data_IF_887923821408
#
_entry.id   IF_887923821408
#
_cell.length_a   1.000
_cell.length_b   1.000
_cell.length_c   1.000
_cell.angle_alpha   90.00
_cell.angle_beta   90.00
_cell.angle_gamma   90.00
#
_symmetry.space_group_name_H-M   'P 1'
#
loop_
_entity.id
_entity.type
_entity.pdbx_description
1 polymer ?
#
# COMPACT_ATOMS: atom_id res chain seq x y z
N UNK A 1 6.74 -5.26 -6.73
CA UNK A 1 5.23 -4.20 -6.22
C UNK A 1 6.03 -2.54 -6.63
N UNK A 2 4.87 -1.84 -7.25
CA UNK A 2 5.25 -0.73 -7.81
C UNK A 2 5.46 0.31 -6.57
N UNK A 3 6.39 0.68 -5.97
CA UNK A 3 6.24 1.23 -4.47
C UNK A 3 5.98 3.04 -5.37
N UNK A 4 6.43 3.57 -6.56
CA UNK A 4 5.55 4.89 -6.71
C UNK A 4 4.73 5.36 -6.71
N UNK A 5 4.01 4.01 -7.60
CA UNK A 5 2.09 4.13 -7.58
C UNK A 5 1.49 4.56 -6.57
N UNK A 6 2.00 3.05 -5.36
CA UNK A 6 1.35 3.22 -4.18
C UNK A 6 1.76 4.20 -3.10
N UNK A 7 2.81 4.92 -3.34
CA UNK A 7 3.12 6.07 -2.66
C UNK A 7 1.86 7.63 -2.83
N UNK A 8 1.97 7.89 -4.16
CA UNK A 8 1.44 8.30 -5.34
C UNK A 8 -0.28 8.09 -4.67
N UNK A 9 -1.08 6.98 -4.87
CA UNK A 9 -2.13 6.86 -4.19
C UNK A 9 -2.32 7.53 -2.62
N UNK A 10 -1.35 6.91 -1.77
CA UNK A 10 -1.77 7.50 -0.79
C UNK A 10 -1.57 8.96 -0.36
N UNK A 11 -0.90 9.82 -1.04
CA UNK A 11 -1.00 11.32 -0.98
C UNK A 11 -2.28 11.43 -1.50
N UNK A 12 -2.28 10.72 -2.99
CA UNK A 12 -3.90 11.62 -3.42
C UNK A 12 -5.05 11.36 -2.74
N UNK A 13 -4.87 10.29 -1.78
CA UNK A 13 -5.77 10.56 -0.40
C UNK A 13 -5.63 11.11 0.66
N UNK A 14 -5.01 11.94 0.98
CA UNK A 14 -4.18 12.80 1.73
C UNK A 14 -3.74 12.15 2.66
N UNK A 15 -2.82 11.17 2.97
CA UNK A 15 -2.67 10.41 3.79
C UNK A 15 -1.08 10.44 4.18
N UNK A 16 -0.28 10.70 5.44
CA UNK A 16 0.73 10.63 5.63
C UNK A 16 1.18 8.97 5.81
N UNK A 17 2.23 8.59 6.38
CA UNK A 17 2.60 7.10 6.59
C UNK A 17 2.11 7.00 7.84
N UNK A 18 2.42 7.84 8.74
CA UNK A 18 1.81 7.44 10.55
C UNK A 18 0.27 7.48 10.58
N UNK A 19 -0.88 8.45 9.51
CA UNK A 19 -1.84 8.18 9.82
C UNK A 19 -2.22 7.12 8.97
N UNK A 20 -1.60 6.51 8.37
CA UNK A 20 -2.49 5.16 7.51
C UNK A 20 -1.88 4.05 8.37
N UNK A 21 -0.65 3.70 8.61
CA UNK A 21 -0.67 3.04 9.80
C UNK A 21 -1.51 2.97 11.07
N UNK A 22 -1.80 4.21 11.21
CA UNK A 22 -3.04 4.15 12.34
C UNK A 22 -4.18 3.56 12.26
N UNK A 23 -4.39 4.61 10.57
CA UNK A 23 -5.99 3.50 10.23
C UNK A 23 -5.69 1.96 10.06
N UNK A 24 -4.57 1.58 9.56
CA UNK A 24 -4.56 0.21 9.28
C UNK A 24 -4.13 -0.57 10.63
N UNK A 25 -4.24 -0.30 11.83
CA UNK A 25 -4.00 -0.63 13.02
C UNK A 25 -2.18 -1.33 13.15
N UNK A 26 -1.17 -0.48 12.76
CA UNK A 26 0.05 -0.98 12.29
C UNK A 26 1.12 -0.31 12.77
N UNK A 27 2.25 -0.47 13.14
CA UNK A 27 3.07 0.41 13.75
C UNK A 27 3.77 0.93 11.90
N UNK A 28 3.78 2.31 12.26
CA UNK A 28 5.03 3.52 11.20
C UNK A 28 5.67 2.42 10.85
N UNK A 29 6.57 2.14 11.72
CA UNK A 29 8.12 1.99 10.93
C UNK A 29 7.51 0.52 9.73
N UNK A 30 6.45 -0.16 10.78
CA UNK A 30 6.10 -1.72 9.65
C UNK A 30 5.86 -1.28 8.50
N UNK A 31 4.96 -0.48 8.42
CA UNK A 31 4.20 0.30 7.33
C UNK A 31 5.47 1.03 6.15
N UNK A 32 6.12 1.59 6.92
CA UNK A 32 7.65 2.04 6.19
C UNK A 32 8.09 1.14 5.50
N UNK A 33 8.11 -0.07 6.03
CA UNK A 33 9.53 -0.91 5.43
C UNK A 33 8.69 -1.56 4.24
N UNK A 34 7.44 -2.11 4.19
CA UNK A 34 6.28 -2.54 3.67
C UNK A 34 6.28 -1.39 2.44
N UNK A 35 5.96 -0.34 2.44
CA UNK A 35 6.35 0.44 1.48
C UNK A 35 6.95 0.47 0.66
N UNK A 36 8.19 0.62 1.41
CA UNK A 36 9.51 0.45 0.70
C UNK A 36 10.45 -0.91 -0.02
N UNK A 37 9.07 -1.61 0.17
CA UNK A 37 10.31 -3.45 -0.61
C UNK A 37 11.02 -3.74 0.43
N UNK A 38 11.52 -3.81 1.77
CA UNK A 38 12.10 -3.86 2.69
C UNK A 38 11.36 -5.61 2.84
N UNK A 39 9.96 -5.74 3.17
CA UNK A 39 9.30 -6.22 3.41
C UNK A 39 7.91 -6.77 2.45
N UNK A 40 7.38 -7.68 2.29
CA UNK A 40 6.02 -7.82 1.77
C UNK A 40 5.03 -7.59 2.36
N UNK A 41 3.87 -6.99 1.75
CA UNK A 41 2.14 -6.65 2.14
C UNK A 41 2.11 -8.15 2.48
N UNK A 42 1.11 -8.46 3.29
CA UNK A 42 0.81 -9.76 3.75
C UNK A 42 -0.97 -9.42 2.84
N UNK A 43 -1.50 -10.29 2.71
CA UNK A 43 -2.67 -10.20 2.23
C UNK A 43 -3.76 -9.63 2.93
N UNK A 44 -3.99 -9.76 3.92
CA UNK A 44 -4.79 -8.97 4.72
C UNK A 44 -4.86 -7.30 3.99
N UNK A 45 -2.68 -6.95 4.37
CA UNK A 45 -2.94 -5.45 4.48
C UNK A 45 -3.44 -4.94 2.92
N UNK A 46 -3.03 -5.67 1.75
CA UNK A 46 -3.39 -5.22 0.53
C UNK A 46 -5.03 -4.93 1.20
N UNK A 47 -5.58 -6.04 1.40
CA UNK A 47 -7.31 -5.42 1.48
C UNK A 47 -7.92 -4.32 1.90
N UNK A 48 -6.81 -4.14 3.32
CA UNK A 48 -6.99 -2.73 4.23
C UNK A 48 -6.86 -1.88 3.18
N UNK A 49 -5.44 -1.45 2.33
CA UNK A 49 -4.89 -0.80 1.83
C UNK A 49 -5.91 -0.30 0.56
N UNK A 50 -6.73 -1.52 -0.27
CA UNK A 50 -7.26 -1.39 -1.00
C UNK A 50 -8.82 -0.54 -0.76
N UNK A 51 -9.51 -0.76 0.55
CA UNK A 51 -10.50 -0.18 1.08
C UNK A 51 -10.06 0.88 1.56
N UNK A 52 -8.94 1.46 2.41
CA UNK A 52 -8.52 2.90 2.40
C UNK A 52 -8.46 3.35 1.75
N UNK A 53 -7.85 3.06 0.51
CA UNK A 53 -7.07 4.23 -0.26
C UNK A 53 -8.66 3.95 -1.83
N UNK A 54 -9.43 3.03 -1.81
CA UNK A 54 -10.08 3.11 -2.81
C UNK A 54 -9.66 2.34 -4.17
N UNK A 55 -8.60 1.68 -4.03
CA UNK A 55 -8.32 0.72 -5.24
C UNK A 55 -9.15 -0.05 -5.62
N UNK A 56 -9.44 -0.27 -7.42
CA UNK A 56 -10.01 -1.68 -7.99
C UNK A 56 -9.02 -2.23 -7.79
N UNK A 57 -10.08 -3.53 -8.87
CA UNK A 57 -8.36 -4.55 -9.14
C UNK A 57 -7.21 -4.09 -9.97
N UNK A 58 -7.39 -3.49 -10.98
CA UNK A 58 -6.71 -3.04 -11.99
C UNK A 58 -5.47 -2.70 -11.34
N UNK A 59 -5.99 -1.36 -10.45
CA UNK A 59 -5.16 -0.55 -9.32
C UNK A 59 -4.27 -1.61 -8.73
N UNK A 60 -5.00 -2.84 -7.87
CA UNK A 60 -4.08 -3.27 -7.05
C UNK A 60 -3.35 -4.19 -7.81
N UNK A 61 -3.52 -4.83 -9.09
CA UNK A 61 -2.50 -5.79 -9.90
C UNK A 61 -1.09 -4.80 -10.16
N UNK A 62 -1.73 -3.15 -10.86
CA UNK A 62 -0.87 -2.23 -11.00
C UNK A 62 0.46 -2.41 -10.15
N UNK A 63 -0.44 -2.19 -8.67
CA UNK A 63 0.84 -2.04 -7.74
C UNK A 63 1.29 -2.53 -7.29
N UNK A 64 0.64 -4.01 -6.81
CA UNK A 64 1.35 -4.45 -5.74
C UNK A 64 1.66 -6.27 -6.57
N UNK A 65 1.16 -6.36 -7.43
CA UNK A 65 1.41 -7.90 -8.71
C UNK A 65 1.77 -7.24 -10.09
N UNK A 66 3.02 -5.99 -9.64
CA UNK A 66 3.25 -5.66 -11.02
C UNK A 66 4.58 -6.53 -11.63
N UNK A 67 5.26 -7.32 -10.98
CA UNK A 67 5.99 -8.39 -11.23
C UNK A 67 5.90 -9.47 -11.88
N UNK A 68 4.73 -9.67 -11.47
CA UNK A 68 3.64 -10.82 -11.77
C UNK A 68 3.51 -10.98 -12.91
N UNK A 69 2.83 -9.74 -13.04
CA UNK A 69 1.70 -9.22 -14.73
C UNK A 69 2.78 -8.72 -16.02
N UNK A 70 4.18 -8.24 -15.62
CA UNK A 70 4.93 -7.56 -16.67
C UNK A 70 5.16 -8.97 -17.56
#
# INVERSE_FOLDING_TARGET
>A
MNTSDLKAEIARNNFTIPKLAEKMGIDKKTLYTRINGVTCFKQEEIAQLAKILGLNSDKIMSIFFADIVS
#
